data_IF_903591130032
#
_entry.id   IF_903591130032
#
_cell.length_a   1.000
_cell.length_b   1.000
_cell.length_c   1.000
_cell.angle_alpha   90.00
_cell.angle_beta   90.00
_cell.angle_gamma   90.00
#
_symmetry.space_group_name_H-M   'P 1'
#
loop_
_entity.id
_entity.type
_entity.pdbx_description
1 polymer ?
#
# COMPACT_ATOMS: atom_id res chain seq x y z
N UNK A 1 -9.60 -15.61 -8.39
CA UNK A 1 -8.67 -16.32 -9.32
C UNK A 1 -8.30 -16.39 -10.45
N UNK A 2 -8.71 -15.50 -11.76
CA UNK A 2 -8.50 -16.08 -12.97
C UNK A 2 -7.36 -16.82 -13.94
N UNK A 3 -6.04 -16.74 -13.32
CA UNK A 3 -4.77 -16.85 -13.76
C UNK A 3 -4.09 -18.20 -13.09
N UNK A 4 -4.23 -19.48 -13.38
CA UNK A 4 -3.79 -20.74 -12.64
C UNK A 4 -3.52 -22.03 -13.99
N UNK A 5 -2.32 -22.21 -13.45
CA UNK A 5 -2.39 -23.94 -14.03
C UNK A 5 -1.95 -24.39 -12.66
N UNK A 6 -2.80 -25.96 -12.62
CA UNK A 6 -2.04 -26.73 -11.47
C UNK A 6 -2.17 -28.22 -11.73
N UNK A 7 -0.90 -28.60 -11.74
CA UNK A 7 -1.10 -30.21 -12.12
C UNK A 7 -0.85 -31.17 -11.19
N UNK A 8 -1.75 -32.09 -11.67
CA UNK A 8 -2.16 -32.46 -10.21
C UNK A 8 -0.76 -33.85 -8.96
N UNK A 9 -1.17 -33.97 -8.16
CA UNK A 9 -0.14 -34.79 -7.54
C UNK A 9 -0.26 -36.42 -7.74
N UNK A 10 0.08 -36.43 -7.44
CA UNK A 10 0.60 -38.44 -7.89
C UNK A 10 0.42 -39.28 -6.59
N UNK A 11 -1.30 -39.24 -6.06
CA UNK A 11 -1.26 -39.63 -4.52
C UNK A 11 -0.90 -38.48 -3.19
N UNK A 12 0.23 -38.94 -2.24
CA UNK A 12 0.76 -37.62 -1.59
C UNK A 12 2.16 -37.42 -1.49
N UNK A 13 2.11 -37.56 -3.15
CA UNK A 13 3.40 -36.68 -3.66
C UNK A 13 3.14 -35.60 -5.24
N UNK A 14 4.47 -34.37 -5.36
CA UNK A 14 4.56 -33.72 -6.06
C UNK A 14 3.01 -32.85 -6.08
N UNK A 15 2.70 -32.50 -7.20
CA UNK A 15 1.99 -31.61 -7.19
C UNK A 15 2.27 -30.07 -7.49
N UNK A 16 2.34 -28.96 -8.77
CA UNK A 16 3.46 -27.98 -8.83
C UNK A 16 1.54 -27.19 -8.93
N UNK A 17 1.76 -25.85 -9.09
CA UNK A 17 0.33 -24.81 -9.03
C UNK A 17 1.63 -23.17 -9.72
N UNK A 18 1.15 -22.60 -11.09
CA UNK A 18 1.73 -21.63 -11.70
C UNK A 18 0.11 -20.95 -11.03
N UNK A 19 0.62 -19.56 -10.78
CA UNK A 19 -0.76 -18.35 -10.28
C UNK A 19 -0.03 -17.15 -10.78
N UNK A 20 -1.20 -16.38 -11.48
CA UNK A 20 -0.77 -15.25 -11.71
C UNK A 20 -2.07 -14.27 -11.84
N UNK A 21 -1.45 -12.72 -12.06
CA UNK A 21 -2.64 -11.85 -11.83
C UNK A 21 -3.57 -11.64 -12.74
N UNK A 22 -4.79 -11.10 -12.15
CA UNK A 22 -5.49 -10.67 -13.75
C UNK A 22 -5.01 -9.77 -14.45
N UNK A 23 -5.06 -9.35 -15.90
CA UNK A 23 -3.86 -8.29 -16.45
C UNK A 23 -2.66 -8.88 -17.21
N UNK A 24 -2.18 -9.71 -16.29
CA UNK A 24 -0.94 -10.61 -16.96
C UNK A 24 -0.98 -11.21 -18.01
N UNK A 25 -0.73 -11.40 -19.00
CA UNK A 25 -0.51 -12.35 -20.23
C UNK A 25 0.47 -13.19 -19.90
N UNK A 26 -0.08 -14.35 -19.37
CA UNK A 26 0.53 -15.59 -19.30
C UNK A 26 0.74 -16.58 -20.14
N UNK A 27 1.46 -17.38 -21.16
CA UNK A 27 1.02 -18.37 -22.54
C UNK A 27 2.15 -19.36 -21.62
N UNK A 28 1.14 -20.74 -21.37
CA UNK A 28 1.88 -21.98 -20.96
C UNK A 28 2.32 -22.70 -22.39
N UNK A 29 3.68 -22.88 -22.12
CA UNK A 29 4.41 -23.42 -22.96
C UNK A 29 4.62 -25.04 -22.98
N UNK A 30 4.96 -25.75 -22.07
CA UNK A 30 4.48 -26.68 -21.57
C UNK A 30 4.92 -27.17 -20.27
N UNK A 31 4.13 -28.36 -19.42
CA UNK A 31 4.45 -28.63 -18.58
C UNK A 31 4.82 -30.17 -18.05
N UNK A 32 5.30 -30.61 -16.75
CA UNK A 32 4.89 -32.08 -16.48
C UNK A 32 4.67 -32.29 -15.28
N UNK A 33 4.74 -33.16 -14.08
CA UNK A 33 5.17 -33.25 -12.71
C UNK A 33 6.36 -32.65 -12.50
N UNK A 34 7.27 -32.39 -12.73
CA UNK A 34 8.43 -31.72 -12.44
C UNK A 34 8.59 -30.10 -12.86
N UNK A 35 7.79 -29.71 -13.53
CA UNK A 35 7.97 -28.02 -13.79
C UNK A 35 6.67 -27.44 -14.66
N UNK A 36 6.54 -26.14 -14.51
CA UNK A 36 5.62 -25.85 -15.33
C UNK A 36 6.57 -24.48 -16.41
N UNK A 37 6.22 -24.35 -17.46
CA UNK A 37 7.06 -23.81 -18.26
C UNK A 37 6.28 -22.30 -19.55
N UNK A 38 6.32 -21.70 -18.65
CA UNK A 38 5.65 -20.31 -19.42
C UNK A 38 5.99 -19.33 -19.90
N UNK A 39 5.61 -18.12 -20.97
CA UNK A 39 6.21 -17.20 -21.67
C UNK A 39 5.10 -16.31 -20.74
N UNK A 40 5.71 -14.84 -20.56
CA UNK A 40 5.02 -14.37 -19.46
C UNK A 40 5.18 -12.69 -20.30
N UNK A 41 4.24 -11.83 -20.32
CA UNK A 41 4.38 -10.45 -21.08
C UNK A 41 4.37 -10.16 -19.95
N UNK A 42 5.46 -8.75 -20.40
CA UNK A 42 6.00 -7.61 -19.03
C UNK A 42 5.09 -6.26 -20.04
N UNK A 43 5.19 -5.22 -19.59
CA UNK A 43 4.38 -4.12 -19.51
C UNK A 43 5.53 -3.09 -20.20
N UNK A 44 6.46 -3.59 -20.63
CA UNK A 44 7.67 -2.72 -21.53
C UNK A 44 7.38 -3.21 -22.72
N UNK A 45 6.53 -4.08 -22.73
CA UNK A 45 6.32 -5.15 -24.46
C UNK A 45 7.26 -6.28 -24.48
N UNK A 46 7.97 -6.59 -23.95
CA UNK A 46 9.19 -7.98 -23.67
C UNK A 46 8.24 -9.31 -23.13
N UNK A 47 8.84 -9.69 -23.89
CA UNK A 47 8.53 -11.46 -23.33
C UNK A 47 9.61 -12.40 -22.38
N UNK A 48 9.30 -12.79 -21.17
CA UNK A 48 10.52 -13.07 -20.23
C UNK A 48 9.79 -14.68 -20.47
N UNK A 49 10.87 -15.55 -20.08
CA UNK A 49 10.42 -17.27 -20.00
C UNK A 49 10.79 -17.72 -18.35
N UNK A 50 9.55 -18.08 -17.84
CA UNK A 50 9.46 -18.46 -16.92
C UNK A 50 9.19 -20.06 -16.40
N UNK A 51 9.79 -20.54 -15.62
CA UNK A 51 9.95 -22.31 -16.13
C UNK A 51 10.20 -22.11 -14.02
N UNK A 52 9.17 -22.41 -13.41
CA UNK A 52 8.59 -23.31 -12.48
C UNK A 52 8.99 -24.69 -12.13
N UNK A 53 10.48 -24.97 -11.25
CA UNK A 53 11.08 -26.52 -10.94
C UNK A 53 10.72 -27.37 -9.79
N UNK A 54 10.31 -28.43 -10.19
CA UNK A 54 10.38 -29.48 -8.96
C UNK A 54 10.97 -30.45 -9.15
N UNK A 55 12.25 -30.26 -8.64
CA UNK A 55 13.65 -31.07 -9.02
C UNK A 55 12.86 -32.88 -8.28
N UNK A 56 13.91 -33.30 -8.79
CA UNK A 56 13.44 -35.24 -8.04
C UNK A 56 14.15 -35.01 -6.89
N UNK A 57 13.74 -35.50 -5.88
CA UNK A 57 14.20 -36.19 -4.34
C UNK A 57 14.91 -37.21 -3.94
N UNK A 58 14.96 -38.09 -5.65
CA UNK A 58 15.87 -39.35 -5.79
C UNK A 58 16.86 -38.86 -6.42
N UNK A 59 18.58 -38.95 -5.90
CA UNK A 59 19.72 -38.66 -6.80
C UNK A 59 20.12 -39.61 -8.20
N UNK A 60 19.53 -40.41 -8.13
CA UNK A 60 19.39 -41.01 -8.99
C UNK A 60 18.31 -41.08 -10.55
N UNK A 61 17.63 -40.18 -10.11
CA UNK A 61 16.30 -39.81 -11.42
C UNK A 61 16.79 -38.13 -11.62
N UNK A 62 18.01 -37.41 -10.56
CA UNK A 62 18.11 -36.19 -11.38
C UNK A 62 18.50 -35.70 -12.19
N UNK A 63 19.55 -36.73 -12.99
CA UNK A 63 19.83 -36.27 -14.24
C UNK A 63 18.94 -36.12 -15.10
N UNK A 64 17.74 -36.77 -15.53
CA UNK A 64 16.61 -36.76 -16.20
C UNK A 64 16.14 -35.52 -16.20
N UNK A 65 15.94 -34.77 -14.98
CA UNK A 65 15.44 -33.50 -14.55
C UNK A 65 15.92 -32.53 -15.15
N UNK A 66 17.84 -32.35 -14.59
CA UNK A 66 18.32 -31.75 -15.46
C UNK A 66 18.75 -31.95 -17.16
N UNK A 67 18.20 -32.51 -17.69
CA UNK A 67 18.18 -32.65 -18.95
C UNK A 67 17.08 -31.95 -19.33
N UNK A 68 15.71 -32.14 -18.93
CA UNK A 68 14.78 -31.51 -19.23
C UNK A 68 15.23 -29.81 -19.24
N UNK A 69 15.64 -29.81 -18.16
CA UNK A 69 15.86 -28.25 -18.15
C UNK A 69 16.56 -27.46 -19.06
N UNK A 70 18.13 -28.37 -19.81
CA UNK A 70 18.84 -28.39 -20.43
C UNK A 70 18.35 -28.67 -22.24
N UNK A 71 17.01 -29.25 -22.27
CA UNK A 71 16.28 -29.09 -23.56
C UNK A 71 15.44 -27.92 -23.54
N UNK A 72 15.20 -27.42 -22.40
CA UNK A 72 14.00 -26.29 -22.25
C UNK A 72 15.48 -25.11 -22.69
N UNK A 73 15.59 -25.01 -22.05
CA UNK A 73 16.95 -23.73 -22.33
C UNK A 73 17.31 -23.82 -23.85
N UNK A 74 17.41 -24.99 -25.07
CA UNK A 74 17.91 -25.27 -26.50
C UNK A 74 16.95 -24.28 -27.02
N UNK A 75 15.58 -24.28 -26.55
CA UNK A 75 14.42 -23.49 -27.52
C UNK A 75 14.53 -22.24 -27.30
N UNK A 76 14.80 -21.69 -25.87
CA UNK A 76 14.64 -20.56 -24.87
C UNK A 76 15.17 -19.80 -25.68
N UNK A 77 14.69 -18.34 -26.37
CA UNK A 77 15.46 -16.88 -27.12
C UNK A 77 14.95 -16.17 -26.51
N UNK A 78 14.20 -15.86 -25.70
CA UNK A 78 13.81 -14.87 -24.40
C UNK A 78 14.99 -14.92 -23.31
N UNK A 79 14.62 -13.82 -22.45
CA UNK A 79 15.41 -13.81 -20.82
C UNK A 79 14.61 -14.88 -20.08
N UNK A 80 15.70 -15.53 -19.55
CA UNK A 80 14.85 -17.22 -19.37
C UNK A 80 15.18 -16.71 -17.33
N UNK A 81 14.46 -17.28 -16.51
CA UNK A 81 14.43 -17.54 -15.46
C UNK A 81 13.92 -18.16 -15.23
N UNK A 82 14.32 -19.28 -14.03
CA UNK A 82 13.80 -20.57 -13.24
C UNK A 82 14.02 -20.79 -11.82
N UNK A 83 12.89 -20.54 -11.57
CA UNK A 83 12.83 -20.76 -9.63
C UNK A 83 11.47 -21.97 -9.28
N UNK A 84 12.34 -22.55 -8.02
CA UNK A 84 11.32 -23.57 -7.53
C UNK A 84 12.07 -24.48 -6.64
N UNK A 85 11.42 -25.40 -6.00
CA UNK A 85 12.45 -26.34 -5.40
C UNK A 85 13.41 -27.31 -5.91
N UNK A 86 14.87 -27.40 -6.38
CA UNK A 86 15.60 -28.17 -6.68
C UNK A 86 15.79 -29.88 -5.89
N UNK A 87 16.01 -29.47 -5.19
CA UNK A 87 15.81 -30.68 -4.40
C UNK A 87 17.67 -31.01 -4.20
N UNK A 88 18.17 -29.84 -4.44
CA UNK A 88 19.68 -30.47 -4.52
C UNK A 88 20.56 -29.21 -3.81
N UNK A 89 21.78 -29.40 -3.22
CA UNK A 89 22.73 -28.16 -2.88
C UNK A 89 23.80 -27.74 -3.72
N UNK A 90 24.85 -26.72 -3.84
CA UNK A 90 25.92 -26.51 -4.60
C UNK A 90 26.63 -27.09 -4.11
N UNK A 91 27.02 -26.88 -2.63
CA UNK A 91 28.29 -27.26 -2.14
C UNK A 91 27.97 -27.28 -0.36
N UNK A 92 28.75 -27.99 0.32
CA UNK A 92 28.80 -28.27 1.79
C UNK A 92 28.41 -26.93 2.30
N UNK A 93 28.56 -25.26 2.54
CA UNK A 93 28.08 -24.53 2.90
C UNK A 93 26.98 -24.10 2.42
N UNK A 94 25.74 -25.08 2.03
CA UNK A 94 25.15 -24.76 2.04
C UNK A 94 23.70 -26.08 2.64
N UNK A 95 24.98 -26.42 3.57
CA UNK A 95 23.98 -27.07 5.03
C UNK A 95 24.61 -27.08 6.28
N UNK A 96 23.90 -27.43 7.39
CA UNK A 96 24.35 -26.97 8.62
C UNK A 96 23.61 -28.31 9.77
N UNK A 97 24.24 -28.60 10.23
CA UNK A 97 24.23 -30.63 10.52
C UNK A 97 23.93 -31.77 9.70
N UNK A 98 24.59 -32.56 10.82
CA UNK A 98 24.62 -34.12 10.55
C UNK A 98 26.07 -34.40 9.60
N UNK A 99 26.21 -36.04 9.24
CA UNK A 99 27.48 -35.90 8.71
C UNK A 99 27.92 -35.08 7.44
N UNK A 100 29.29 -34.63 7.51
CA UNK A 100 29.85 -33.83 6.17
C UNK A 100 30.24 -34.82 5.09
N UNK A 101 29.72 -34.54 3.68
CA UNK A 101 29.01 -35.76 2.53
C UNK A 101 30.68 -35.48 1.40
N UNK A 102 31.07 -36.62 1.12
CA UNK A 102 32.46 -36.61 0.12
C UNK A 102 32.12 -35.82 -1.06
N UNK A 103 32.79 -35.32 -1.46
CA UNK A 103 33.28 -34.18 -3.32
C UNK A 103 33.03 -35.08 -4.21
N UNK A 104 32.85 -35.92 -4.33
CA UNK A 104 32.37 -36.90 -5.76
C UNK A 104 30.90 -37.87 -5.97
N UNK A 105 29.98 -37.29 -5.07
CA UNK A 105 28.85 -37.50 -4.88
C UNK A 105 27.51 -36.00 -5.58
N UNK A 106 27.34 -35.90 -6.22
CA UNK A 106 26.14 -34.62 -6.28
C UNK A 106 24.81 -34.90 -5.14
N UNK A 107 24.51 -34.17 -4.42
CA UNK A 107 23.36 -33.76 -3.70
C UNK A 107 23.01 -34.72 -3.26
N UNK A 108 22.78 -34.35 -1.75
CA UNK A 108 21.15 -34.61 -1.15
C UNK A 108 21.03 -34.14 0.39
N UNK A 109 20.16 -33.48 -0.22
CA UNK A 109 19.84 -32.67 1.45
C UNK A 109 18.47 -31.90 1.44
N UNK A 110 17.99 -32.18 2.55
CA UNK A 110 16.11 -31.90 3.07
C UNK A 110 16.27 -31.61 4.84
N UNK A 111 15.32 -30.64 5.06
CA UNK A 111 15.09 -30.42 6.73
C UNK A 111 13.91 -31.73 7.21
N UNK A 112 14.53 -32.43 8.22
CA UNK A 112 13.67 -33.69 7.77
C UNK A 112 12.91 -33.24 9.45
N UNK A 113 12.78 -32.80 9.46
CA UNK A 113 11.71 -31.90 11.18
C UNK A 113 11.86 -32.75 12.48
N UNK A 114 13.10 -33.32 12.80
CA UNK A 114 13.74 -34.01 13.85
C UNK A 114 14.34 -33.14 14.64
N UNK A 115 14.12 -33.17 16.26
CA UNK A 115 14.36 -32.46 17.06
C UNK A 115 15.99 -33.03 17.76
N UNK A 116 16.81 -31.50 18.44
CA UNK A 116 17.96 -31.93 18.98
C UNK A 116 19.65 -32.57 17.88
N UNK A 117 20.49 -33.32 18.54
CA UNK A 117 21.51 -33.72 17.67
C UNK A 117 21.32 -34.02 15.88
N UNK A 118 19.50 -34.33 15.54
CA UNK A 118 19.76 -34.67 14.39
C UNK A 118 19.04 -33.61 13.32
N UNK A 119 18.90 -32.41 14.21
CA UNK A 119 18.41 -31.66 13.02
C UNK A 119 19.54 -31.33 12.06
N UNK A 120 18.08 -30.63 10.83
CA UNK A 120 19.68 -30.72 9.43
C UNK A 120 18.65 -29.18 8.80
N UNK A 121 19.44 -28.02 8.06
CA UNK A 121 19.09 -27.31 7.59
C UNK A 121 19.69 -27.41 5.97
N UNK A 122 19.16 -27.17 4.85
CA UNK A 122 19.82 -26.63 3.29
C UNK A 122 19.16 -26.20 2.40
N UNK A 123 19.90 -25.56 1.77
CA UNK A 123 19.27 -24.49 0.51
C UNK A 123 19.28 -25.35 -0.29
N UNK A 124 17.70 -25.51 -1.07
CA UNK A 124 17.04 -26.10 -2.12
C UNK A 124 15.80 -25.26 -3.28
N UNK A 125 15.55 -24.39 -2.67
CA UNK A 125 15.07 -23.39 -3.29
C UNK A 125 16.00 -22.48 -3.89
N UNK A 126 16.05 -21.96 -5.18
CA UNK A 126 16.61 -20.73 -5.98
C UNK A 126 16.01 -20.14 -7.01
N UNK A 127 16.14 -18.88 -7.54
CA UNK A 127 16.18 -18.83 -8.82
C UNK A 127 17.55 -19.03 -9.51
N UNK A 128 17.37 -19.65 -10.73
CA UNK A 128 18.32 -19.50 -11.84
C UNK A 128 17.93 -18.23 -12.68
N UNK A 129 18.72 -17.45 -13.10
CA UNK A 129 18.64 -16.56 -13.91
C UNK A 129 19.82 -16.55 -15.02
N UNK A 130 19.32 -16.63 -16.47
CA UNK A 130 19.90 -16.72 -17.72
C UNK A 130 20.82 -14.70 -17.83
N UNK A 131 21.93 -15.00 -18.18
CA UNK A 131 22.86 -13.83 -18.14
C UNK A 131 22.52 -12.85 -18.99
N UNK A 132 21.43 -13.09 -19.80
CA UNK A 132 20.81 -12.10 -20.72
C UNK A 132 20.02 -11.50 -20.17
N UNK A 133 19.53 -11.69 -18.68
CA UNK A 133 18.31 -11.52 -18.17
C UNK A 133 18.75 -10.49 -16.97
N UNK A 134 20.15 -11.07 -16.67
CA UNK A 134 20.89 -10.08 -14.95
C UNK A 134 21.26 -8.59 -16.05
N UNK A 135 22.14 -8.55 -17.49
CA UNK A 135 21.95 -7.46 -17.95
C UNK A 135 21.35 -6.41 -18.09
N UNK A 136 19.37 -6.69 -18.46
CA UNK A 136 18.16 -5.99 -18.52
C UNK A 136 17.80 -6.11 -17.17
N UNK A 137 18.37 -6.46 -15.91
CA UNK A 137 17.44 -6.65 -14.68
C UNK A 137 18.70 -5.97 -13.68
N UNK A 138 19.26 -5.06 -13.60
CA UNK A 138 20.40 -4.73 -13.61
C UNK A 138 20.29 -4.34 -11.70
N UNK A 139 19.12 -4.26 -11.38
CA UNK A 139 18.80 -4.40 -9.36
C UNK A 139 18.09 -5.28 -9.19
N UNK A 140 18.14 -6.62 -9.96
CA UNK A 140 17.34 -7.91 -9.59
C UNK A 140 17.75 -8.37 -8.02
N UNK A 141 16.82 -8.54 -6.97
CA UNK A 141 17.31 -8.40 -5.70
C UNK A 141 16.31 -9.87 -5.52
N UNK A 142 16.87 -10.81 -4.55
CA UNK A 142 16.05 -11.93 -4.12
C UNK A 142 15.58 -12.07 -2.36
N UNK A 143 15.24 -12.33 -1.88
CA UNK A 143 14.40 -12.14 -0.34
C UNK A 143 14.13 -13.97 -0.19
N UNK A 144 14.01 -14.47 1.25
CA UNK A 144 13.78 -15.45 2.05
C UNK A 144 12.28 -14.80 2.99
N UNK A 145 11.48 -15.79 2.88
CA UNK A 145 10.30 -15.26 3.68
C UNK A 145 9.91 -16.97 4.59
N UNK A 146 10.51 -15.89 5.80
CA UNK A 146 10.30 -17.20 6.63
C UNK A 146 8.59 -18.05 6.86
N UNK A 147 8.21 -19.23 6.93
CA UNK A 147 6.93 -19.55 6.87
C UNK A 147 7.17 -20.66 8.13
N UNK A 148 5.69 -20.27 8.02
CA UNK A 148 4.84 -20.76 9.77
C UNK A 148 4.28 -22.10 9.80
N UNK A 149 3.90 -22.27 8.65
CA UNK A 149 3.18 -23.51 8.12
C UNK A 149 3.73 -24.52 7.46
N UNK A 150 5.06 -24.20 6.65
CA UNK A 150 5.91 -25.41 5.76
C UNK A 150 7.28 -25.10 6.45
N UNK A 151 7.66 -26.65 6.00
CA UNK A 151 9.08 -27.06 6.65
C UNK A 151 10.19 -25.94 5.10
N UNK A 152 9.47 -25.62 4.16
CA UNK A 152 10.53 -24.94 3.07
C UNK A 152 9.87 -22.97 3.42
N UNK A 153 11.27 -22.34 3.20
CA UNK A 153 11.18 -20.68 3.59
C UNK A 153 10.71 -20.46 2.28
N UNK A 154 10.02 -19.50 1.74
CA UNK A 154 9.31 -19.26 0.39
C UNK A 154 10.33 -18.10 0.15
N UNK A 155 10.96 -18.50 -1.23
CA UNK A 155 11.71 -17.39 -1.97
C UNK A 155 10.95 -16.08 -3.04
N UNK A 156 11.72 -15.09 -2.21
CA UNK A 156 10.52 -13.99 -3.82
C UNK A 156 12.11 -13.11 -4.30
N UNK A 157 12.08 -13.12 -6.07
CA UNK A 157 12.52 -12.49 -6.86
C UNK A 157 12.20 -11.50 -6.66
N UNK A 158 12.70 -10.23 -7.00
CA UNK A 158 11.81 -8.72 -7.74
C UNK A 158 13.23 -8.28 -8.70
N UNK A 159 12.30 -8.19 -10.07
CA UNK A 159 13.05 -8.07 -11.24
C UNK A 159 13.23 -6.47 -11.62
N UNK A 160 12.98 -6.17 -10.88
CA UNK A 160 12.42 -4.13 -10.87
C UNK A 160 13.70 -3.37 -9.84
N UNK A 161 13.93 -4.58 -8.53
CA UNK A 161 14.47 -3.59 -7.29
C UNK A 161 14.38 -1.92 -6.60
N UNK A 162 15.12 -1.91 -6.51
CA UNK A 162 15.10 -0.21 -6.21
C UNK A 162 16.35 -0.01 -6.63
N UNK A 163 15.80 1.32 -7.24
CA UNK A 163 16.69 2.50 -8.05
C UNK A 163 17.12 3.37 -6.67
N UNK A 164 18.57 3.97 -6.82
CA UNK A 164 18.44 4.95 -5.30
C UNK A 164 17.40 5.79 -5.34
N UNK A 165 17.26 6.26 -4.44
CA UNK A 165 16.19 7.18 -3.98
C UNK A 165 16.66 8.54 -4.53
N UNK A 166 16.51 9.27 -5.62
CA UNK A 166 16.46 10.68 -5.00
C UNK A 166 15.00 11.08 -5.09
N UNK A 167 14.68 11.43 -3.76
CA UNK A 167 13.38 11.79 -3.29
C UNK A 167 13.38 12.45 -1.95
N UNK A 168 13.60 13.15 -2.02
CA UNK A 168 13.29 14.31 -1.10
C UNK A 168 11.48 14.37 -0.97
N UNK A 169 11.25 13.58 -0.23
CA UNK A 169 9.66 13.98 0.27
C UNK A 169 9.45 15.19 0.81
N UNK A 170 8.26 16.22 0.45
CA UNK A 170 7.72 16.65 0.83
C UNK A 170 7.51 16.35 2.12
N UNK A 171 8.13 16.46 3.32
CA UNK A 171 7.86 15.94 5.03
C UNK A 171 6.41 16.46 5.03
N UNK A 172 5.56 17.84 4.55
CA UNK A 172 4.32 18.35 4.75
C UNK A 172 3.12 17.18 3.88
N UNK A 173 3.70 16.19 2.98
CA UNK A 173 2.44 15.35 2.79
C UNK A 173 2.83 14.04 3.25
N UNK A 174 3.73 14.00 3.38
CA UNK A 174 4.14 12.51 4.27
C UNK A 174 2.90 11.56 5.33
N UNK A 175 2.42 12.80 6.64
CA UNK A 175 1.62 12.65 7.55
C UNK A 175 -0.04 12.32 6.92
N UNK A 176 -0.18 11.09 7.61
CA UNK A 176 -1.47 10.97 7.47
C UNK A 176 -1.83 9.88 8.96
N UNK A 177 -3.07 10.59 9.43
CA UNK A 177 -3.25 9.42 10.78
C UNK A 177 -3.63 8.53 10.47
N UNK A 178 -3.45 7.48 10.98
CA UNK A 178 -3.68 6.16 10.96
C UNK A 178 -5.44 5.90 11.99
N UNK A 179 -6.24 5.19 11.97
CA UNK A 179 -7.18 4.66 12.68
C UNK A 179 -6.78 3.85 13.51
N UNK A 180 -5.71 2.71 13.57
CA UNK A 180 -5.71 2.16 14.78
C UNK A 180 -5.43 2.96 15.57
N UNK A 181 -4.82 4.31 15.36
CA UNK A 181 -4.24 4.81 16.54
C UNK A 181 -5.29 5.41 17.51
N UNK A 182 -6.44 5.54 17.07
CA UNK A 182 -7.68 5.89 18.30
C UNK A 182 -7.62 4.93 19.21
N UNK A 183 -7.07 3.68 19.23
CA UNK A 183 -6.78 2.90 20.36
C UNK A 183 -5.85 2.96 21.59
N UNK A 184 -5.03 3.55 20.92
CA UNK A 184 -3.38 3.66 21.39
C UNK A 184 -2.91 4.94 22.84
N UNK A 185 -2.59 4.78 23.91
CA UNK A 185 -3.29 5.61 24.46
C UNK A 185 -1.45 6.52 24.35
N UNK A 186 -0.13 6.53 23.90
CA UNK A 186 0.59 7.07 23.37
C UNK A 186 -0.29 8.24 22.63
N UNK A 187 -0.87 7.69 21.48
CA UNK A 187 -1.44 8.66 20.69
C UNK A 187 -2.60 9.70 21.06
N UNK A 188 -3.54 9.00 21.98
CA UNK A 188 -3.94 10.00 22.57
C UNK A 188 -3.46 11.23 23.79
N UNK A 189 -2.22 10.75 24.07
CA UNK A 189 -1.61 11.73 25.23
C UNK A 189 -0.89 12.78 24.76
N UNK A 190 -0.67 12.74 23.48
CA UNK A 190 0.07 13.47 22.00
C UNK A 190 -1.27 14.39 21.86
N UNK A 191 -2.51 13.88 21.51
CA UNK A 191 -3.48 14.62 21.36
C UNK A 191 -4.18 15.45 22.18
N UNK A 192 -4.39 14.94 23.26
CA UNK A 192 -4.88 15.78 24.75
C UNK A 192 -3.74 17.00 24.77
N UNK A 193 -2.22 16.51 24.81
CA UNK A 193 -1.28 17.87 25.19
C UNK A 193 -1.14 18.66 24.30
N UNK A 194 -0.97 18.75 22.86
CA UNK A 194 -1.49 19.88 21.96
C UNK A 194 -2.81 20.30 22.19
N UNK A 195 -4.02 19.85 22.42
CA UNK A 195 -5.38 20.41 22.63
C UNK A 195 -5.31 20.94 23.37
N UNK A 196 -4.85 21.15 24.77
CA UNK A 196 -4.82 21.31 26.05
C UNK A 196 -4.47 22.68 26.11
N UNK A 197 -3.49 22.91 24.92
CA UNK A 197 -2.78 24.46 24.71
C UNK A 197 -3.85 25.67 24.80
N UNK A 198 -3.76 26.06 25.17
CA UNK A 198 -4.98 27.18 25.18
C UNK A 198 -4.48 28.82 24.51
N UNK A 199 -3.49 28.80 24.41
CA UNK A 199 -2.67 30.05 22.94
C UNK A 199 -2.40 29.90 21.99
N UNK A 200 -3.04 28.87 21.53
CA UNK A 200 -3.11 27.96 20.43
C UNK A 200 -4.15 28.28 19.47
N UNK A 201 -4.49 28.86 18.16
CA UNK A 201 -5.69 28.65 17.81
C UNK A 201 -6.04 27.34 17.13
N UNK A 202 -6.93 26.94 16.43
CA UNK A 202 -7.63 25.77 16.13
C UNK A 202 -6.68 25.18 14.72
N UNK A 203 -6.19 26.58 14.35
CA UNK A 203 -5.30 26.25 12.73
C UNK A 203 -3.50 25.47 13.52
N UNK A 204 -3.21 26.37 14.35
CA UNK A 204 -2.01 26.07 15.11
C UNK A 204 -1.83 24.18 15.44
N UNK A 205 -2.90 24.46 16.72
CA UNK A 205 -3.37 23.10 16.94
C UNK A 205 -3.05 21.70 16.40
N UNK A 206 -4.03 22.36 14.75
CA UNK A 206 -3.72 21.26 13.87
C UNK A 206 -2.49 20.67 12.98
N UNK A 207 -1.55 21.87 13.04
CA UNK A 207 -0.24 21.99 12.83
C UNK A 207 0.37 21.42 13.97
N UNK A 208 0.57 21.30 15.07
CA UNK A 208 0.86 21.62 16.40
C UNK A 208 1.04 19.53 16.27
N UNK A 209 -0.25 19.14 15.89
CA UNK A 209 -0.87 17.27 16.18
C UNK A 209 0.32 16.83 14.75
N UNK A 210 0.29 17.45 13.40
CA UNK A 210 1.39 17.18 12.08
C UNK A 210 2.74 16.37 13.07
N UNK A 211 3.21 18.09 13.40
CA UNK A 211 4.34 18.18 14.06
C UNK A 211 4.70 17.21 15.44
N UNK A 212 3.91 16.87 16.09
CA UNK A 212 4.27 15.62 17.15
C UNK A 212 3.74 14.12 16.76
N UNK A 213 2.69 13.78 16.12
CA UNK A 213 2.46 12.81 15.53
C UNK A 213 3.35 12.33 14.00
N UNK A 214 3.54 13.22 13.57
CA UNK A 214 4.36 12.80 12.11
C UNK A 214 5.57 11.98 12.48
N UNK A 215 6.51 12.78 13.63
CA UNK A 215 7.95 12.40 14.21
C UNK A 215 7.42 10.63 14.89
N UNK A 216 6.38 10.70 15.71
CA UNK A 216 6.02 9.71 16.20
C UNK A 216 5.64 8.46 15.32
N UNK A 217 4.69 8.88 14.48
CA UNK A 217 4.49 7.39 13.39
C UNK A 217 5.27 6.32 12.87
N UNK A 218 7.00 7.27 12.42
CA UNK A 218 7.82 6.81 12.41
C UNK A 218 8.19 6.26 13.19
N UNK A 219 8.46 6.59 14.35
CA UNK A 219 9.49 6.13 15.30
C UNK A 219 8.55 4.82 15.86
N UNK A 220 7.14 4.85 15.68
CA UNK A 220 6.29 3.79 16.31
C UNK A 220 6.54 2.23 15.06
N UNK A 221 6.63 3.05 14.10
CA UNK A 221 6.75 1.85 12.86
C UNK A 221 8.12 1.69 13.09
N UNK A 222 9.02 1.84 12.88
CA UNK A 222 10.40 1.52 13.29
C UNK A 222 10.57 0.47 14.77
N UNK A 223 10.28 0.93 15.57
CA UNK A 223 9.78 -0.15 17.10
C UNK A 223 9.19 -0.84 16.95
N UNK A 224 7.75 -1.52 16.21
CA UNK A 224 7.16 -2.45 15.80
C UNK A 224 8.46 -3.24 14.34
N UNK A 225 8.58 -2.94 13.78
CA UNK A 225 9.74 -4.00 13.18
C UNK A 225 10.78 -4.19 13.48
N UNK A 226 11.04 -3.20 14.82
CA UNK A 226 12.56 -4.18 15.69
C UNK A 226 12.27 -5.03 16.44
N UNK A 227 10.70 -4.86 16.71
CA UNK A 227 9.96 -5.90 17.59
C UNK A 227 9.83 -7.34 16.73
N UNK A 228 9.44 -7.45 15.76
CA UNK A 228 9.17 -8.32 14.91
C UNK A 228 10.87 -8.83 14.52
N UNK A 229 11.93 -7.91 13.65
CA UNK A 229 12.89 -8.70 13.99
C UNK A 229 13.32 -9.43 15.42
N UNK A 230 13.56 -9.05 16.40
CA UNK A 230 14.40 -9.35 17.64
C UNK A 230 13.09 -10.79 17.66
N UNK A 231 11.85 -11.02 18.10
CA UNK A 231 11.07 -12.02 18.06
C UNK A 231 11.45 -13.01 16.72
N UNK A 232 11.68 -12.62 15.65
CA UNK A 232 12.33 -13.28 14.93
C UNK A 232 13.71 -13.92 15.61
N UNK A 233 14.75 -13.53 15.60
CA UNK A 233 15.78 -13.42 16.17
C UNK A 233 15.62 -14.78 17.47
N UNK A 234 14.89 -14.06 18.22
CA UNK A 234 14.63 -14.76 19.39
C UNK A 234 13.73 -16.10 19.44
N UNK A 235 13.02 -16.53 18.64
CA UNK A 235 12.58 -17.83 17.69
C UNK A 235 13.53 -18.81 17.26
N UNK A 236 14.32 -17.83 16.12
CA UNK A 236 15.75 -18.34 16.15
C UNK A 236 16.64 -19.13 16.70
N UNK A 237 16.64 -18.12 17.81
CA UNK A 237 17.79 -18.58 18.86
C UNK A 237 17.33 -19.47 19.80
N UNK A 238 16.18 -20.13 20.06
CA UNK A 238 15.39 -20.69 20.89
C UNK A 238 14.76 -22.04 19.84
N UNK A 239 14.88 -22.08 18.86
CA UNK A 239 14.91 -23.38 17.84
C UNK A 239 16.38 -23.95 17.65
N UNK A 240 17.44 -23.35 17.50
CA UNK A 240 18.89 -23.38 17.46
C UNK A 240 19.56 -24.30 18.61
N UNK A 241 18.26 -23.89 19.63
CA UNK A 241 19.32 -24.78 21.21
C UNK A 241 18.14 -25.32 21.73
N UNK A 242 17.61 -26.43 21.23
CA UNK A 242 16.43 -26.98 21.69
C UNK A 242 16.70 -27.66 23.13
N UNK A 243 17.76 -27.62 23.84
CA UNK A 243 18.23 -28.58 24.99
C UNK A 243 17.32 -28.38 26.61
N UNK A 244 16.32 -27.61 26.34
CA UNK A 244 15.83 -27.44 27.74
C UNK A 244 14.46 -27.24 27.78
N UNK A 245 13.36 -27.85 28.53
CA UNK A 245 12.07 -28.30 28.77
C UNK A 245 11.62 -26.82 28.94
N UNK A 246 11.96 -25.89 29.19
CA UNK A 246 10.98 -24.77 29.13
C UNK A 246 11.29 -23.77 27.63
N UNK A 247 11.46 -24.31 26.91
CA UNK A 247 11.85 -23.43 25.31
C UNK A 247 10.87 -23.95 24.54
N UNK A 248 10.22 -24.73 24.83
CA UNK A 248 8.58 -25.02 24.13
C UNK A 248 7.59 -23.68 24.75
N UNK A 249 7.24 -23.60 25.62
CA UNK A 249 6.32 -22.74 26.34
C UNK A 249 6.65 -20.99 25.65
N UNK A 250 8.13 -20.78 26.11
CA UNK A 250 9.07 -19.95 25.60
C UNK A 250 8.98 -19.38 24.10
N UNK A 251 8.88 -20.94 23.50
CA UNK A 251 8.59 -20.50 21.86
C UNK A 251 6.98 -20.41 21.62
N UNK A 252 6.19 -21.12 22.44
CA UNK A 252 4.87 -20.50 22.01
C UNK A 252 4.34 -19.25 22.39
N UNK A 253 4.99 -18.38 23.21
CA UNK A 253 4.83 -17.41 23.75
C UNK A 253 5.22 -16.21 22.59
N UNK A 254 6.70 -16.55 22.37
CA UNK A 254 6.89 -15.57 21.23
C UNK A 254 6.31 -15.39 20.17
N UNK A 255 5.97 -16.67 19.76
CA UNK A 255 5.26 -17.11 18.11
C UNK A 255 4.26 -16.56 18.80
N UNK A 256 3.62 -16.36 19.53
CA UNK A 256 2.04 -15.96 19.79
C UNK A 256 2.40 -14.25 20.25
N UNK A 257 3.27 -13.73 20.39
CA UNK A 257 3.51 -11.99 20.33
C UNK A 257 3.92 -11.78 18.86
N UNK A 258 4.98 -12.35 18.37
CA UNK A 258 5.16 -12.21 16.88
C UNK A 258 3.27 -12.30 15.85
N UNK A 259 2.98 -13.41 16.05
CA UNK A 259 1.95 -13.27 15.47
C UNK A 259 0.56 -11.83 15.74
N UNK A 260 0.44 -11.50 16.63
CA UNK A 260 0.14 -10.15 17.06
C UNK A 260 0.56 -9.05 16.68
N UNK A 261 1.89 -8.93 16.34
CA UNK A 261 2.90 -8.01 15.50
C UNK A 261 2.22 -8.31 14.42
N UNK A 262 2.23 -9.34 13.60
CA UNK A 262 2.02 -9.38 12.16
C UNK A 262 0.55 -9.05 12.03
N UNK A 263 -0.67 -9.33 12.88
CA UNK A 263 -1.51 -8.86 12.58
C UNK A 263 -1.85 -7.29 12.75
N UNK A 264 -1.02 -6.35 13.90
CA UNK A 264 -1.28 -5.15 13.84
C UNK A 264 -0.36 -4.81 12.44
N UNK A 265 0.97 -5.16 11.25
CA UNK A 265 1.12 -4.58 11.09
C UNK A 265 0.59 -4.64 9.65
N UNK A 266 -0.48 -6.37 9.44
CA UNK A 266 -1.63 -6.21 8.56
C UNK A 266 -2.54 -5.52 8.05
N UNK A 267 -2.97 -4.86 9.26
CA UNK A 267 -4.16 -3.46 9.40
C UNK A 267 -3.35 -2.81 8.83
N UNK A 268 -2.34 -2.13 9.58
CA UNK A 268 -1.41 -0.74 8.85
C UNK A 268 -1.41 -1.18 7.18
N UNK A 269 -1.04 -1.92 6.67
CA UNK A 269 -0.88 -2.14 5.04
C UNK A 269 -2.21 -2.01 4.18
N UNK A 270 -3.02 -2.80 5.20
CA UNK A 270 -4.40 -2.84 4.39
C UNK A 270 -5.13 -1.55 4.44
N UNK A 271 -4.91 -0.25 5.67
CA UNK A 271 -5.68 0.49 5.02
C UNK A 271 -4.61 1.86 4.21
N UNK A 272 -3.57 1.59 3.80
CA UNK A 272 -2.54 2.17 2.61
C UNK A 272 -2.90 1.14 1.49
N UNK A 273 -3.49 0.11 1.48
CA UNK A 273 -3.76 0.08 0.16
C UNK A 273 -5.24 -0.33 -0.47
N UNK A 274 -6.15 0.03 0.59
CA UNK A 274 -7.05 1.07 0.13
C UNK A 274 -8.53 0.03 -0.23
N UNK A 275 -8.18 -1.24 0.25
CA UNK A 275 -9.14 -2.69 -0.17
C UNK A 275 -10.03 -2.96 1.27
N UNK A 276 -11.16 -2.96 0.73
CA UNK A 276 -12.40 -3.25 0.97
C UNK A 276 -12.65 -4.43 1.59
N UNK A 277 -12.45 -5.53 0.81
CA UNK A 277 -13.47 -7.45 0.61
C UNK A 277 -11.66 -7.94 0.92
N UNK A 278 -12.03 -8.61 2.06
CA UNK A 278 -11.11 -10.01 2.24
C UNK A 278 -12.02 -11.22 1.70
N UNK A 279 -12.15 -11.79 0.83
CA UNK A 279 -12.31 -13.24 0.62
C UNK A 279 -11.72 -14.34 0.88
N UNK A 280 -11.69 -14.96 1.98
CA UNK A 280 -11.02 -15.68 2.41
C UNK A 280 -9.30 -16.42 2.38
N UNK A 281 -8.85 -16.61 3.71
CA UNK A 281 -7.86 -17.53 4.05
C UNK A 281 -6.16 -16.80 3.83
N UNK A 282 -6.15 -16.45 4.71
CA UNK A 282 -3.88 -16.36 5.29
C UNK A 282 -3.89 -14.72 4.69
N UNK A 283 -2.66 -14.30 5.76
CA UNK A 283 -2.35 -13.21 5.86
C UNK A 283 -1.81 -12.87 5.29
N UNK A 284 -2.20 -11.63 4.58
CA UNK A 284 -1.83 -11.02 3.08
C UNK A 284 -1.03 -9.80 3.37
N UNK A 285 -0.15 -9.45 4.28
CA UNK A 285 0.60 -8.18 4.26
C UNK A 285 1.32 -7.95 2.57
N UNK A 286 1.87 -9.41 2.01
CA UNK A 286 2.61 -9.05 0.54
C UNK A 286 1.85 -8.99 -0.36
N UNK A 287 0.75 -8.98 -0.66
CA UNK A 287 -0.62 -8.72 -1.38
C UNK A 287 -0.80 -6.91 -1.28
N UNK A 288 -1.08 -6.71 0.19
CA UNK A 288 -1.52 -5.58 0.77
C UNK A 288 0.11 -4.37 -0.02
N UNK A 289 1.10 -4.77 0.41
CA UNK A 289 1.85 -4.48 -0.24
C UNK A 289 2.86 -4.08 -1.93
N UNK A 290 2.45 -5.14 -2.31
CA UNK A 290 2.09 -5.21 -3.64
C UNK A 290 1.08 -4.67 -4.38
N UNK A 291 -0.05 -4.09 -3.94
CA UNK A 291 -0.97 -3.66 -4.45
C UNK A 291 -1.22 -1.83 -3.82
N UNK A 292 -0.30 -1.73 -2.86
CA UNK A 292 0.37 -0.31 -2.57
C UNK A 292 1.12 0.48 -3.22
N UNK A 293 2.37 -0.72 -3.31
CA UNK A 293 3.36 -0.05 -4.56
C UNK A 293 2.95 0.13 -5.73
N UNK A 294 1.61 -0.87 -6.28
CA UNK A 294 1.49 -0.77 -7.82
C UNK A 294 0.44 0.15 -8.07
N UNK A 295 -0.62 0.78 -7.05
CA UNK A 295 -1.14 1.72 -7.13
C UNK A 295 -0.23 3.32 -6.85
N UNK A 296 1.02 3.05 -5.95
CA UNK A 296 2.26 4.04 -5.78
C UNK A 296 2.58 4.62 -7.20
N UNK A 297 3.00 2.79 -8.25
CA UNK A 297 3.37 3.70 -9.29
C UNK A 297 2.59 3.92 -10.27
N UNK A 298 1.55 3.70 -10.38
CA UNK A 298 0.20 4.14 -11.25
C UNK A 298 -0.17 5.26 -10.99
N UNK A 299 0.03 5.79 -9.64
CA UNK A 299 -0.61 7.10 -9.63
C UNK A 299 0.99 8.09 -9.80
N UNK A 300 1.82 7.93 -10.21
CA UNK A 300 2.60 8.78 -10.32
C UNK A 300 2.96 8.95 -11.50
N UNK A 301 3.26 10.73 -11.75
CA UNK A 301 3.10 11.39 -12.84
C UNK A 301 4.61 11.62 -13.08
N UNK A 302 5.40 10.81 -14.00
CA UNK A 302 6.90 10.99 -13.89
C UNK A 302 7.10 11.99 -15.27
N UNK A 303 6.20 12.04 -16.08
CA UNK A 303 6.49 13.36 -17.16
C UNK A 303 5.29 13.64 -17.85
N UNK A 304 5.10 14.72 -18.17
CA UNK A 304 3.70 15.49 -18.54
C UNK A 304 3.86 16.46 -19.82
N UNK A 305 2.91 15.98 -20.86
CA UNK A 305 2.79 16.90 -21.79
C UNK A 305 2.40 18.46 -21.58
N UNK A 306 2.88 19.68 -22.30
CA UNK A 306 2.08 20.52 -21.63
C UNK A 306 1.52 21.30 -23.23
N UNK A 307 0.32 22.40 -23.37
CA UNK A 307 -0.31 23.06 -24.21
C UNK A 307 0.51 23.00 -26.00
N UNK A 308 2.07 23.50 -25.70
CA UNK A 308 2.69 23.73 -26.93
C UNK A 308 3.79 22.23 -26.98
N UNK A 309 2.88 21.08 -26.93
CA UNK A 309 3.52 19.88 -27.11
C UNK A 309 4.73 19.30 -26.62
N UNK A 310 5.95 20.42 -25.24
CA UNK A 310 6.93 20.12 -25.36
C UNK A 310 6.28 19.16 -23.73
N UNK A 311 7.18 18.10 -23.33
CA UNK A 311 7.61 17.17 -22.04
C UNK A 311 8.42 17.70 -21.19
N UNK A 312 7.56 17.62 -20.24
CA UNK A 312 8.13 18.14 -18.97
C UNK A 312 8.16 16.70 -17.70
N UNK A 313 9.40 17.04 -17.34
CA UNK A 313 9.67 15.58 -16.02
C UNK A 313 10.50 15.72 -14.96
N UNK A 314 10.48 17.47 -15.10
CA UNK A 314 10.74 17.86 -13.76
C UNK A 314 9.60 18.56 -12.74
N UNK A 315 9.30 18.19 -11.31
CA UNK A 315 8.23 18.11 -10.50
C UNK A 315 7.96 19.32 -10.47
N UNK A 316 8.38 20.66 -10.45
CA UNK A 316 8.21 21.82 -10.73
C UNK A 316 7.44 22.07 -11.75
N UNK A 317 8.31 21.97 -12.84
CA UNK A 317 7.49 21.91 -14.32
C UNK A 317 6.12 21.43 -14.50
N UNK A 318 6.28 19.81 -14.05
CA UNK A 318 4.64 19.15 -14.07
C UNK A 318 3.68 19.80 -13.24
N UNK A 319 3.68 20.04 -12.01
CA UNK A 319 3.61 21.10 -10.99
C UNK A 319 2.33 22.49 -11.57
N UNK A 320 3.80 23.08 -12.41
CA UNK A 320 3.21 24.61 -13.10
C UNK A 320 2.52 24.49 -14.42
N UNK A 321 2.42 23.30 -14.75
CA UNK A 321 1.51 22.66 -15.79
C UNK A 321 -0.03 22.45 -15.68
N UNK A 322 -0.08 21.53 -14.24
CA UNK A 322 -1.61 21.31 -13.74
C UNK A 322 -1.71 22.83 -13.25
N UNK A 323 -1.24 23.36 -12.67
CA UNK A 323 -1.51 24.89 -11.75
C UNK A 323 -2.10 25.72 -13.34
N UNK A 324 -1.61 25.69 -14.47
CA UNK A 324 -1.74 26.77 -15.28
C UNK A 324 -3.18 26.09 -15.81
N UNK A 325 -3.46 24.79 -16.28
CA UNK A 325 -4.58 23.87 -16.66
C UNK A 325 -6.04 24.27 -16.15
N UNK A 326 -5.66 24.24 -14.58
CA UNK A 326 -6.79 24.24 -13.85
C UNK A 326 -7.26 25.79 -13.78
N UNK A 327 -5.78 26.51 -13.63
CA UNK A 327 -5.77 28.26 -13.46
C UNK A 327 -7.14 28.55 -14.75
N UNK A 328 -6.68 28.18 -15.66
CA UNK A 328 -7.21 28.84 -17.08
C UNK A 328 -8.67 28.17 -17.42
N UNK A 329 -8.84 26.72 -16.57
CA UNK A 329 -10.12 26.29 -16.56
C UNK A 329 -10.96 26.42 -16.37
N UNK A 330 -10.83 27.52 -14.29
CA UNK A 330 -11.90 28.02 -13.61
C UNK A 330 -11.82 29.37 -13.50
N UNK A 331 -10.70 30.06 -14.30
CA UNK A 331 -10.83 31.88 -14.65
C UNK A 331 -12.49 31.59 -15.28
N UNK A 332 -12.99 32.95 -14.70
CA UNK A 332 -14.40 33.69 -15.36
C UNK A 332 -13.95 34.22 -16.76
N UNK A 333 -14.72 33.41 -17.98
CA UNK A 333 -14.85 34.54 -19.15
C UNK A 333 -16.03 35.21 -19.04
N UNK A 334 -16.51 35.73 -18.26
CA UNK A 334 -17.85 36.32 -17.85
C UNK A 334 -17.01 38.28 -17.81
N UNK A 335 -17.85 38.70 -18.70
CA UNK A 335 -17.03 40.33 -18.54
C UNK A 335 -18.40 41.00 -17.16
N UNK A 336 -17.29 41.58 -16.21
CA UNK A 336 -17.85 42.26 -15.04
C UNK A 336 -19.25 43.31 -15.18
N UNK A 337 -18.97 43.09 -16.57
CA UNK A 337 -20.24 44.71 -16.48
C UNK A 337 -21.75 44.36 -17.72
N UNK A 338 -21.50 42.92 -17.49
CA UNK A 338 -22.76 42.35 -18.24
C UNK A 338 -23.73 42.40 -17.49
N UNK A 339 -24.73 43.32 -17.67
CA UNK A 339 -25.80 43.70 -16.48
C UNK A 339 -26.64 41.85 -17.24
N UNK A 340 -26.45 41.46 -16.39
CA UNK A 340 -27.48 40.13 -15.75
C UNK A 340 -28.66 40.93 -15.70
N UNK A 341 -30.00 41.00 -16.73
CA UNK A 341 -31.46 41.27 -16.33
C UNK A 341 -32.32 40.39 -15.66
N UNK A 342 -31.77 40.19 -13.95
CA UNK A 342 -32.46 39.73 -13.10
C UNK A 342 -34.17 39.65 -12.83
N UNK A 343 -34.79 41.25 -13.72
CA UNK A 343 -35.96 40.94 -13.44
C UNK A 343 -36.68 40.07 -13.82
N UNK A 344 -36.78 39.48 -14.76
CA UNK A 344 -37.21 38.23 -15.27
C UNK A 344 -37.19 37.11 -14.58
N UNK A 345 -36.32 36.90 -13.08
CA UNK A 345 -36.60 35.38 -12.25
C UNK A 345 -37.37 35.42 -11.34
N UNK A 346 -38.37 35.01 -11.04
CA UNK A 346 -39.59 34.85 -10.48
C UNK A 346 -38.79 34.79 -9.22
N UNK A 347 -39.52 35.44 -8.42
CA UNK A 347 -39.01 35.15 -6.46
C UNK A 347 -39.86 33.91 -5.77
N UNK A 348 -39.38 32.80 -5.86
CA UNK A 348 -39.52 31.33 -5.37
C UNK A 348 -39.05 31.46 -4.09
N UNK A 349 -38.46 32.19 -3.21
CA UNK A 349 -38.17 32.47 -1.84
C UNK A 349 -39.16 32.82 -1.18
N UNK A 350 -40.29 32.49 -0.45
CA UNK A 350 -41.16 33.31 0.81
C UNK A 350 -40.31 34.39 1.56
N UNK A 351 -40.84 35.02 2.39
CA UNK A 351 -40.58 35.77 3.10
C UNK A 351 -40.64 34.60 4.59
N UNK A 352 -41.31 33.85 4.58
CA UNK A 352 -40.83 32.60 6.10
C UNK A 352 -40.25 32.34 5.44
N UNK A 353 -39.56 31.38 4.30
CA UNK A 353 -38.19 31.02 3.82
C UNK A 353 -37.66 31.51 4.16
N UNK A 354 -37.06 32.84 4.04
CA UNK A 354 -36.09 33.53 4.01
C UNK A 354 -35.72 33.73 5.74
N UNK A 355 -36.67 33.92 6.75
CA UNK A 355 -36.69 34.03 7.87
C UNK A 355 -36.19 32.96 8.21
N UNK A 356 -36.48 31.66 7.27
CA UNK A 356 -35.88 29.97 8.02
C UNK A 356 -34.69 30.23 7.45
N UNK A 357 -34.11 30.53 6.46
CA UNK A 357 -32.33 30.38 6.25
C UNK A 357 -31.97 31.35 6.33
N UNK A 358 -32.07 32.53 6.86
CA UNK A 358 -31.27 33.51 8.00
C UNK A 358 -31.33 32.97 9.52
N UNK A 359 -31.98 32.09 9.95
CA UNK A 359 -31.74 31.24 11.33
C UNK A 359 -30.54 30.98 11.63
N UNK A 360 -29.90 31.28 12.85
CA UNK A 360 -28.39 31.05 13.22
C UNK A 360 -28.19 29.45 13.05
N UNK A 361 -26.73 29.47 12.70
CA UNK A 361 -26.66 28.13 12.99
C UNK A 361 -26.43 27.25 14.09
N UNK A 362 -26.56 26.20 14.68
CA UNK A 362 -26.85 25.54 16.01
C UNK A 362 -25.64 24.57 15.80
N UNK A 363 -25.08 24.50 16.78
CA UNK A 363 -24.19 23.20 17.31
C UNK A 363 -25.20 21.39 16.52
N UNK A 364 -25.57 21.77 17.00
CA UNK A 364 -26.81 20.30 16.35
C UNK A 364 -26.73 20.47 14.49
N UNK A 365 -27.39 21.22 14.05
CA UNK A 365 -27.00 21.22 12.27
C UNK A 365 -26.01 21.37 12.10
N UNK A 366 -24.20 21.71 12.92
CA UNK A 366 -23.39 21.30 12.17
C UNK A 366 -22.84 19.93 12.39
N UNK A 367 -22.99 19.20 13.54
CA UNK A 367 -23.07 17.64 14.20
C UNK A 367 -23.60 17.01 13.71
N UNK A 368 -24.65 17.10 12.87
CA UNK A 368 -25.63 16.56 12.28
C UNK A 368 -25.07 16.38 11.05
N UNK A 369 -24.33 17.83 10.59
CA UNK A 369 -23.72 18.00 9.32
C UNK A 369 -22.38 16.66 9.32
N UNK A 370 -21.77 16.99 10.47
CA UNK A 370 -20.83 16.39 10.39
C UNK A 370 -20.65 14.46 10.60
N UNK A 371 -21.86 14.38 11.68
CA UNK A 371 -22.18 12.85 11.16
C UNK A 371 -22.30 12.08 10.24
N UNK A 372 -22.92 12.77 9.12
CA UNK A 372 -23.39 12.18 7.78
C UNK A 372 -22.30 12.17 7.26
N UNK A 373 -21.14 12.64 7.12
CA UNK A 373 -19.70 12.35 6.52
C UNK A 373 -19.17 10.90 6.68
N UNK A 374 -18.92 10.16 5.61
CA UNK A 374 -18.05 9.12 6.11
C UNK A 374 -16.54 8.92 6.39
N UNK A 375 -16.32 8.50 7.31
CA UNK A 375 -14.99 9.27 8.38
C UNK A 375 -13.76 8.74 7.92
N UNK A 376 -13.88 7.53 6.98
CA UNK A 376 -12.72 6.99 6.09
C UNK A 376 -12.54 7.70 4.65
N UNK A 377 -12.87 8.74 4.63
CA UNK A 377 -12.65 9.35 3.32
C UNK A 377 -11.24 10.18 3.59
N UNK A 378 -10.45 10.40 2.45
CA UNK A 378 -9.27 11.29 2.15
C UNK A 378 -9.15 12.02 3.12
N UNK A 379 -7.73 12.57 3.98
CA UNK A 379 -7.93 13.37 4.44
C UNK A 379 -7.32 14.50 3.79
N UNK A 380 -7.43 15.88 3.71
CA UNK A 380 -6.71 16.87 3.48
C UNK A 380 -4.96 17.23 3.60
N UNK A 381 -4.62 17.99 3.41
CA UNK A 381 -3.39 18.32 3.60
C UNK A 381 -2.93 18.91 5.21
N UNK A 382 -3.57 18.74 5.75
CA UNK A 382 -3.48 18.47 7.64
C UNK A 382 -3.34 17.11 7.70
N UNK A 383 -3.64 15.97 6.79
CA UNK A 383 -3.29 14.53 7.08
C UNK A 383 -4.41 13.87 7.85
N UNK A 384 -5.11 14.76 8.31
CA UNK A 384 -6.38 14.46 9.67
C UNK A 384 -7.86 14.04 8.87
N UNK A 385 -8.39 12.88 8.71
CA UNK A 385 -9.70 12.17 8.58
C UNK A 385 -10.44 12.37 9.61
N UNK A 386 -11.79 11.83 8.67
CA UNK A 386 -13.14 12.12 9.77
C UNK A 386 -12.84 11.12 10.80
N UNK A 387 -12.25 10.59 10.66
CA UNK A 387 -11.85 9.61 11.71
C UNK A 387 -11.58 10.00 12.78
N UNK A 388 -10.30 10.42 13.07
CA UNK A 388 -9.64 11.40 13.81
C UNK A 388 -10.55 12.37 14.47
N UNK A 389 -11.46 13.00 14.11
CA UNK A 389 -12.39 13.94 14.49
C UNK A 389 -13.39 13.14 15.41
N UNK A 390 -13.88 12.13 14.98
CA UNK A 390 -14.74 11.34 15.50
C UNK A 390 -14.33 10.44 16.74
N UNK A 391 -13.11 9.91 16.61
CA UNK A 391 -12.79 9.24 17.80
C UNK A 391 -12.04 10.27 18.98
N UNK A 392 -11.86 11.31 18.76
CA UNK A 392 -11.28 12.44 20.10
C UNK A 392 -12.25 13.47 20.10
N UNK A 393 -13.68 13.33 19.72
CA UNK A 393 -14.73 13.99 19.38
C UNK A 393 -14.72 14.46 20.85
N UNK A 394 -14.48 14.53 22.03
CA UNK A 394 -14.88 14.76 23.49
C UNK A 394 -13.57 15.63 23.68
N UNK A 395 -12.19 15.46 22.82
CA UNK A 395 -11.26 16.59 23.39
C UNK A 395 -11.49 17.65 21.94
N UNK A 396 -11.70 17.36 21.23
CA UNK A 396 -11.81 18.31 19.88
C UNK A 396 -12.85 19.08 19.25
N UNK A 397 -13.70 18.30 19.83
CA UNK A 397 -15.56 18.87 18.96
C UNK A 397 -15.52 20.28 19.59
N UNK A 398 -15.33 20.42 20.90
CA UNK A 398 -15.64 22.16 21.40
C UNK A 398 -14.91 23.28 20.10
N UNK A 399 -13.75 23.13 19.88
CA UNK A 399 -12.87 23.80 19.28
C UNK A 399 -13.41 23.61 17.80
N UNK A 400 -13.81 22.47 17.50
CA UNK A 400 -14.37 22.39 16.09
C UNK A 400 -15.57 23.36 15.27
N UNK A 401 -16.90 22.75 16.58
CA UNK A 401 -18.10 23.52 16.72
C UNK A 401 -17.71 25.26 16.54
N UNK A 402 -16.81 25.38 17.21
CA UNK A 402 -16.54 27.25 17.73
C UNK A 402 -15.82 27.56 16.27
N UNK A 403 -14.72 26.80 15.88
CA UNK A 403 -14.54 27.01 14.63
C UNK A 403 -15.60 27.54 13.37
N UNK A 404 -16.18 26.73 13.30
CA UNK A 404 -16.74 26.10 12.10
C UNK A 404 -18.40 27.29 12.55
N UNK A 405 -18.32 27.90 13.90
CA UNK A 405 -19.09 29.38 13.90
C UNK A 405 -18.59 29.98 13.28
N UNK A 406 -17.40 30.99 13.58
CA UNK A 406 -16.53 31.25 13.53
C UNK A 406 -16.34 32.07 12.14
N UNK A 407 -16.31 30.78 11.14
CA UNK A 407 -16.38 30.62 9.46
C UNK A 407 -17.79 31.36 9.08
N UNK A 408 -18.86 30.23 9.60
CA UNK A 408 -20.39 30.57 9.59
C UNK A 408 -20.85 32.02 9.37
N UNK A 409 -20.33 32.78 11.06
CA UNK A 409 -20.52 34.12 10.78
C UNK A 409 -19.71 35.84 10.21
N UNK A 410 -18.96 35.12 9.84
CA UNK A 410 -17.70 35.45 8.77
C UNK A 410 -16.60 36.36 9.98
N UNK A 411 -16.66 36.11 11.14
CA UNK A 411 -15.66 36.46 12.21
C UNK A 411 -14.21 35.99 11.81
N UNK A 412 -14.17 34.71 11.18
CA UNK A 412 -13.01 34.21 10.22
C UNK A 412 -12.72 33.86 8.96
N UNK A 413 -12.19 34.00 8.03
CA UNK A 413 -11.18 33.71 7.24
C UNK A 413 -11.38 32.38 6.26
N UNK A 414 -12.25 31.89 5.35
CA UNK A 414 -12.21 30.40 5.19
C UNK A 414 -10.82 30.29 4.21
N UNK A 415 -10.22 31.16 3.86
CA UNK A 415 -9.08 30.77 3.00
C UNK A 415 -7.91 30.16 3.99
N UNK A 416 -8.08 30.02 5.19
CA UNK A 416 -7.17 29.11 5.92
C UNK A 416 -7.48 27.84 5.73
N UNK A 417 -8.48 27.24 6.12
CA UNK A 417 -8.56 26.28 5.57
C UNK A 417 -9.41 25.48 4.39
N UNK A 418 -9.12 26.40 2.93
CA UNK A 418 -9.54 26.27 1.69
C UNK A 418 -8.25 25.34 0.75
N UNK A 419 -6.90 25.78 1.80
CA UNK A 419 -5.87 24.90 1.55
C UNK A 419 -6.57 23.62 0.75
N UNK A 420 -5.92 22.77 -0.17
CA UNK A 420 -6.48 21.46 -1.05
C UNK A 420 -5.48 21.07 -1.72
N UNK A 421 -5.62 19.50 -1.50
CA UNK A 421 -4.61 18.96 -2.07
C UNK A 421 -4.97 17.94 -3.61
N UNK A 422 -4.70 18.53 -4.57
CA UNK A 422 -5.12 18.30 -5.87
C UNK A 422 -4.48 17.03 -6.57
N UNK A 423 -5.13 15.74 -6.39
CA UNK A 423 -4.36 14.80 -6.94
C UNK A 423 -5.20 14.02 -8.01
N UNK A 424 -4.21 14.63 -9.12
CA UNK A 424 -4.61 13.41 -10.01
C UNK A 424 -4.92 11.74 -10.51
N UNK A 425 -5.78 11.75 -10.87
CA UNK A 425 -6.02 10.23 -11.35
C UNK A 425 -6.16 9.71 -12.38
N UNK A 426 -5.13 8.64 -12.93
CA UNK A 426 -5.05 8.11 -14.15
C UNK A 426 -6.53 7.66 -14.61
N UNK A 427 -6.94 8.24 -16.34
CA UNK A 427 -8.36 8.14 -16.53
C UNK A 427 -8.39 6.80 -17.33
N UNK A 428 -6.92 6.86 -17.96
CA UNK A 428 -5.89 6.05 -19.05
C UNK A 428 -5.15 5.35 -18.87
N UNK A 429 -4.75 4.13 -19.56
CA UNK A 429 -3.13 3.68 -19.19
C UNK A 429 -2.17 4.69 -20.27
N UNK A 430 -1.19 5.16 -19.69
CA UNK A 430 0.12 5.71 -19.49
C UNK A 430 -0.53 6.80 -20.11
N UNK A 431 -1.07 8.15 -19.16
CA UNK A 431 -1.59 9.06 -19.52
C UNK A 431 0.24 10.54 -19.52
N UNK A 432 -0.65 10.93 -21.02
CA UNK A 432 0.46 11.86 -20.79
C UNK A 432 0.14 13.31 -21.06
N UNK A 433 -1.76 14.19 -21.50
CA UNK A 433 -2.44 14.86 -21.35
C UNK A 433 -2.82 15.50 -19.77
N UNK A 434 -2.68 16.33 -19.41
CA UNK A 434 -3.71 17.19 -18.40
C UNK A 434 -5.28 16.24 -18.51
N UNK A 435 -5.59 16.54 -19.97
CA UNK A 435 -7.58 15.98 -19.75
C UNK A 435 -7.34 14.31 -19.63
N UNK A 436 -6.12 13.81 -19.29
CA UNK A 436 -6.25 12.12 -19.21
C UNK A 436 -6.24 11.89 -17.73
N UNK A 437 -6.20 13.16 -16.92
CA UNK A 437 -6.21 12.59 -15.44
C UNK A 437 -7.81 13.10 -14.85
N UNK A 438 -8.04 12.78 -13.76
CA UNK A 438 -8.91 13.46 -13.25
C UNK A 438 -8.91 13.79 -11.67
N UNK A 439 -9.01 15.42 -11.96
CA UNK A 439 -8.61 16.34 -10.53
C UNK A 439 -9.45 15.77 -9.26
N UNK A 440 -8.95 15.30 -8.40
CA UNK A 440 -9.92 15.54 -7.06
C UNK A 440 -9.24 15.99 -5.85
N UNK A 441 -10.08 17.20 -5.34
CA UNK A 441 -9.64 17.88 -4.47
C UNK A 441 -9.75 17.21 -3.09
N UNK A 442 -8.66 16.66 -2.52
CA UNK A 442 -8.42 16.46 -0.99
C UNK A 442 -8.70 17.94 -0.07
N UNK A 443 -10.05 18.62 0.66
CA UNK A 443 -10.30 19.03 1.17
C UNK A 443 -10.02 18.79 2.32
N UNK A 444 -9.78 19.84 3.41
CA UNK A 444 -9.32 19.59 5.03
C UNK A 444 -11.06 19.33 5.27
N UNK A 445 -11.68 18.18 6.32
CA UNK A 445 -12.41 18.35 7.19
C UNK A 445 -13.37 18.81 7.43
N UNK A 446 -12.89 19.98 7.91
CA UNK A 446 -13.67 21.51 8.59
C UNK A 446 -13.96 21.52 7.27
N UNK A 447 -13.70 22.16 6.26
CA UNK A 447 -14.26 22.85 5.28
C UNK A 447 -15.21 22.37 4.62
N UNK A 448 -14.84 20.17 4.71
CA UNK A 448 -15.83 19.65 4.16
C UNK A 448 -17.25 19.96 5.17
N UNK A 449 -17.13 19.84 6.44
CA UNK A 449 -18.59 20.82 7.42
C UNK A 449 -18.92 21.82 7.18
N UNK A 450 -18.22 22.95 7.22
CA UNK A 450 -18.90 24.10 6.26
C UNK A 450 -19.23 24.07 5.35
N UNK A 451 -19.07 23.86 4.33
CA UNK A 451 -19.59 23.69 2.41
C UNK A 451 -21.23 22.84 2.78
N UNK A 452 -20.74 21.71 3.88
CA UNK A 452 -21.83 20.68 3.83
C UNK A 452 -22.88 21.64 4.60
N UNK A 453 -22.92 22.02 5.47
CA UNK A 453 -23.72 23.10 6.13
C UNK A 453 -24.54 23.91 5.16
N UNK A 454 -23.83 24.95 4.62
CA UNK A 454 -23.63 25.72 3.67
C UNK A 454 -24.82 25.06 2.34
N UNK A 455 -24.41 24.25 1.99
CA UNK A 455 -24.63 23.68 1.12
C UNK A 455 -26.57 23.03 1.10
N UNK A 456 -27.09 22.71 2.49
CA UNK A 456 -28.06 22.27 2.51
C UNK A 456 -29.20 23.28 2.83
N UNK A 457 -28.59 24.85 2.86
CA UNK A 457 -29.61 26.03 3.05
C UNK A 457 -29.77 25.91 1.53
N UNK A 458 -28.97 26.40 0.06
CA UNK A 458 -28.49 26.45 -1.01
C UNK A 458 -29.64 24.93 -1.64
N UNK A 459 -29.55 23.66 -0.83
CA UNK A 459 -30.56 22.65 -1.42
C UNK A 459 -32.03 22.85 -0.94
N UNK A 460 -32.02 23.68 0.15
CA UNK A 460 -33.57 23.56 0.38
C UNK A 460 -33.51 24.75 0.08
N UNK A 461 -33.57 26.18 -0.50
CA UNK A 461 -33.49 27.16 -1.41
C UNK A 461 -34.15 26.38 -2.48
N UNK A 462 -33.41 25.24 -3.49
CA UNK A 462 -34.27 24.79 -4.70
C UNK A 462 -34.95 23.73 -4.34
N UNK A 463 -35.19 22.90 -3.76
CA UNK A 463 -36.23 22.14 -3.29
C UNK A 463 -37.58 22.78 -2.91
N UNK A 464 -37.82 24.19 -2.83
CA UNK A 464 -39.05 25.07 -2.45
C UNK A 464 -39.13 25.81 -3.54
N UNK A 465 -38.59 25.32 -4.86
CA UNK A 465 -38.87 25.89 -6.43
C UNK A 465 -38.37 27.00 -6.94
N UNK A 466 -36.97 27.22 -6.41
CA UNK A 466 -36.26 28.22 -6.64
C UNK A 466 -35.28 27.86 -8.54
#
# INVERSE_FOLDING_TARGET
MEGCLAVSAEGKSGGLALMWKEGNKVTIQNYSKYHIDSLVKMDDGKDIRFTGFYGQADPTLRNQAWDMLRRIKSNVREEWIVGGDFNAILNNAEKEGGRRKSQNLMNDFRSNNREGADFVKERLDRFIVSEEAIEKMPYIDTKVVCQSKSDHDAILLNTIGSKPKERKVDLKQSFRYDACWAKEQEAKDIINRVWSKINRNFMEKVEDIRENLGPWQYQRYKRMRSKINNLEKKIGIIMDNPSNTNSTRLLKLARGKLGHLYDVEEKYWMQRARIQWLKEGDRNTRYFHVRATSRQKKNSIERLKYSNGEWHEDKSEICNVAWNYFNNLFKSTIDPNEDVDLQFIPICITDSMNRDLDKEFTDAKILTAFNQMDPRKAPGIDGLPGSFFKDHWQTVGKDVLRFCHDILRETNNIHNINETLLIMIPKIENPCNMSNFRPISLCRVIYKIVSKVLGRIALKKRSLGA
#
